data_IF_191150681249
#
_entry.id   IF_191150681249
#
_cell.length_a   1.000
_cell.length_b   1.000
_cell.length_c   1.000
_cell.angle_alpha   90.00
_cell.angle_beta   90.00
_cell.angle_gamma   90.00
#
_symmetry.space_group_name_H-M   'P 1'
#
loop_
_entity.id
_entity.type
_entity.pdbx_description
1 polymer ?
#
# COMPACT_ATOMS: atom_id res chain seq x y z
N UNK A 1 27.90 -5.19 16.21
CA UNK A 1 26.14 -5.22 15.18
C UNK A 1 26.98 -4.90 14.27
N UNK A 2 27.09 -5.44 13.20
CA UNK A 2 27.36 -4.59 11.94
C UNK A 2 26.69 -3.17 11.44
N UNK A 3 27.22 -2.30 10.66
CA UNK A 3 26.56 -0.78 10.55
C UNK A 3 25.90 -1.32 9.55
N UNK A 4 25.39 -2.02 8.75
CA UNK A 4 24.33 -2.44 8.02
C UNK A 4 22.77 -2.52 8.66
N UNK A 5 23.25 -3.08 9.65
CA UNK A 5 21.85 -3.77 10.39
C UNK A 5 21.63 -2.70 11.18
N UNK A 6 22.64 -1.66 11.97
CA UNK A 6 22.04 -0.88 12.55
C UNK A 6 21.61 0.13 11.89
N UNK A 7 21.53 0.53 10.40
CA UNK A 7 20.99 1.13 9.36
C UNK A 7 20.24 0.68 9.00
N UNK A 8 19.48 -0.59 8.88
CA UNK A 8 18.71 -1.78 8.67
C UNK A 8 17.50 -1.13 9.59
N UNK A 9 17.50 -1.13 10.85
CA UNK A 9 17.00 -1.17 12.01
C UNK A 9 16.34 -0.13 12.14
N UNK A 10 17.07 1.10 12.01
CA UNK A 10 16.80 2.48 12.38
C UNK A 10 15.44 2.64 10.93
N UNK A 11 15.97 2.48 9.56
CA UNK A 11 15.11 2.80 8.61
C UNK A 11 13.67 1.93 9.06
N UNK A 12 13.85 0.52 9.85
CA UNK A 12 12.43 -0.35 10.27
C UNK A 12 11.56 0.51 11.46
N UNK A 13 12.87 1.59 12.19
CA UNK A 13 11.58 2.37 12.98
C UNK A 13 11.08 3.28 12.55
N UNK A 14 11.69 3.87 11.51
CA UNK A 14 11.43 5.21 10.67
C UNK A 14 10.07 4.97 10.29
N UNK A 15 10.39 3.73 9.53
CA UNK A 15 9.00 3.34 8.64
C UNK A 15 7.81 2.88 9.15
N UNK A 16 8.09 2.37 10.53
CA UNK A 16 6.56 2.00 11.20
C UNK A 16 6.16 3.64 11.73
N UNK A 17 6.93 4.22 12.31
CA UNK A 17 5.92 5.66 13.00
C UNK A 17 5.56 6.38 11.62
N UNK A 18 6.07 6.07 10.41
CA UNK A 18 5.49 6.87 9.30
C UNK A 18 4.75 6.22 8.57
N UNK A 19 4.21 4.89 8.98
CA UNK A 19 3.67 4.48 8.44
C UNK A 19 2.12 4.33 9.91
N UNK A 20 2.20 4.66 10.93
CA UNK A 20 1.38 5.34 11.51
C UNK A 20 0.79 6.87 11.47
N UNK A 21 2.02 7.63 11.22
CA UNK A 21 1.54 9.18 10.75
C UNK A 21 0.58 9.26 9.59
N UNK A 22 0.90 8.92 8.35
CA UNK A 22 0.30 8.68 7.24
C UNK A 22 -0.83 8.09 7.27
N UNK A 23 -0.94 6.67 8.00
CA UNK A 23 -1.94 5.84 8.22
C UNK A 23 -3.05 6.86 9.08
N UNK A 24 -2.86 7.36 9.79
CA UNK A 24 -3.95 8.11 10.54
C UNK A 24 -3.97 9.76 10.24
N UNK A 25 -3.36 10.28 9.26
CA UNK A 25 -3.42 11.61 8.70
C UNK A 25 -3.33 12.07 7.50
N UNK A 26 -4.05 12.75 6.55
CA UNK A 26 -3.63 13.12 4.81
C UNK A 26 -2.04 13.03 5.04
N UNK A 27 -1.50 13.52 3.97
CA UNK A 27 0.27 13.66 3.95
C UNK A 27 0.22 15.21 3.96
N UNK A 28 -0.50 16.14 3.89
CA UNK A 28 -0.20 17.76 4.16
C UNK A 28 0.36 17.58 5.97
N UNK A 29 -0.82 17.14 6.02
CA UNK A 29 -1.36 17.21 7.81
C UNK A 29 -0.14 16.33 8.63
N UNK A 30 0.59 15.15 8.15
CA UNK A 30 1.20 14.29 9.25
C UNK A 30 2.80 14.96 8.94
N UNK A 31 3.19 14.48 10.08
CA UNK A 31 4.55 15.53 10.42
C UNK A 31 5.81 14.99 10.65
N UNK A 32 6.55 15.33 9.86
CA UNK A 32 7.88 14.57 10.49
C UNK A 32 8.46 14.73 11.67
N UNK A 33 8.28 15.67 12.11
CA UNK A 33 8.59 16.02 13.96
C UNK A 33 8.10 14.61 14.89
N UNK A 34 6.41 14.28 14.25
CA UNK A 34 6.11 13.34 15.16
C UNK A 34 6.53 11.84 14.74
N UNK A 35 6.74 11.87 13.68
CA UNK A 35 7.70 10.51 12.99
C UNK A 35 9.05 10.38 13.84
N UNK A 36 9.95 11.75 13.90
CA UNK A 36 10.78 11.74 14.72
C UNK A 36 10.45 11.28 16.26
N UNK A 37 9.73 11.57 16.88
CA UNK A 37 9.43 11.54 18.01
C UNK A 37 9.03 9.94 18.21
N UNK A 38 8.13 9.43 17.65
CA UNK A 38 7.64 8.25 17.88
C UNK A 38 8.61 7.02 17.74
N UNK A 39 9.53 7.46 16.79
CA UNK A 39 10.83 6.97 16.15
C UNK A 39 12.17 6.84 16.91
N UNK A 40 12.08 7.55 18.17
CA UNK A 40 12.92 8.04 18.75
C UNK A 40 14.37 8.10 18.12
N UNK A 41 14.10 9.16 17.07
CA UNK A 41 15.11 9.49 15.93
C UNK A 41 15.43 10.85 15.94
N UNK A 42 16.77 11.09 15.59
CA UNK A 42 16.74 12.72 15.16
C UNK A 42 16.01 12.81 13.97
N UNK A 43 15.69 14.24 14.03
CA UNK A 43 15.27 14.49 12.65
C UNK A 43 16.69 14.61 11.73
N UNK A 44 18.01 14.61 11.90
CA UNK A 44 19.51 14.74 11.10
C UNK A 44 19.23 13.39 10.50
N UNK A 45 18.91 12.23 11.84
CA UNK A 45 19.52 10.87 10.96
C UNK A 45 18.13 10.45 10.15
N UNK A 46 16.66 10.68 10.71
CA UNK A 46 16.03 10.42 9.49
C UNK A 46 16.04 10.49 8.05
N UNK A 47 16.61 12.02 7.68
CA UNK A 47 16.98 12.72 6.73
C UNK A 47 18.15 12.32 6.34
N UNK A 48 18.83 11.98 6.57
CA UNK A 48 19.73 10.89 6.33
C UNK A 48 19.72 9.42 5.78
N UNK A 49 18.37 9.05 6.26
CA UNK A 49 17.95 7.41 5.46
C UNK A 49 16.77 7.90 4.66
N UNK A 50 16.03 9.26 5.00
CA UNK A 50 15.24 9.64 3.74
C UNK A 50 15.25 11.04 3.35
N UNK A 51 15.47 11.55 2.20
CA UNK A 51 15.38 12.27 1.47
C UNK A 51 15.12 13.38 2.04
N UNK A 52 13.98 13.32 2.04
CA UNK A 52 12.32 13.97 2.17
C UNK A 52 11.15 13.36 2.73
N UNK A 53 9.87 14.25 3.18
CA UNK A 53 8.77 13.51 3.60
C UNK A 53 8.34 13.27 2.58
N UNK A 54 8.54 13.86 0.72
CA UNK A 54 8.10 12.65 0.01
C UNK A 54 8.71 11.45 -0.70
N UNK A 55 9.69 11.27 -0.59
CA UNK A 55 10.43 9.80 0.24
C UNK A 55 10.02 9.18 0.75
N UNK A 56 9.66 9.40 1.91
CA UNK A 56 9.41 8.54 3.13
C UNK A 56 7.82 8.30 2.63
N UNK A 57 6.93 9.28 2.28
CA UNK A 57 5.47 9.05 1.90
C UNK A 57 5.25 7.46 1.05
N UNK A 58 6.38 7.99 0.11
CA UNK A 58 6.57 7.14 -1.11
C UNK A 58 6.88 5.80 -0.62
N UNK A 59 7.66 5.26 0.18
CA UNK A 59 7.79 4.28 0.44
C UNK A 59 6.91 3.84 1.65
N UNK A 60 5.93 4.80 1.94
CA UNK A 60 5.17 3.67 2.55
C UNK A 60 3.90 3.39 1.70
N UNK A 61 3.95 4.26 0.50
CA UNK A 61 2.79 3.94 -0.46
C UNK A 61 3.22 2.12 -1.14
N UNK A 62 4.33 2.44 -1.44
CA UNK A 62 5.06 1.15 -1.95
C UNK A 62 5.26 -0.20 -1.07
N UNK A 63 4.96 0.22 0.42
CA UNK A 63 4.63 -0.91 1.37
C UNK A 63 3.68 -1.06 1.26
N UNK A 64 2.26 -0.17 1.17
CA UNK A 64 1.40 -0.99 1.43
C UNK A 64 0.71 -1.63 -0.12
N UNK A 65 0.98 -1.18 -1.22
CA UNK A 65 0.42 -1.94 -2.32
C UNK A 65 1.28 -3.37 -2.72
N UNK A 66 2.49 -3.38 -2.28
CA UNK A 66 3.39 -5.02 -2.14
C UNK A 66 2.83 -6.16 -1.10
N UNK A 67 2.03 -5.39 -0.02
CA UNK A 67 1.65 -6.10 1.21
C UNK A 67 0.32 -6.28 1.09
N UNK A 68 -0.58 -5.49 0.06
CA UNK A 68 -1.90 -5.91 -0.87
C UNK A 68 -1.17 -7.33 -1.42
N UNK A 69 -0.48 -6.46 -2.65
CA UNK A 69 -0.25 -7.58 -3.83
C UNK A 69 0.15 -8.90 -3.18
N UNK A 70 1.09 -9.19 -2.85
CA UNK A 70 1.53 -10.27 -1.80
C UNK A 70 0.52 -10.66 -0.77
N UNK A 71 -0.89 -10.37 -0.21
CA UNK A 71 -2.16 -10.60 0.39
C UNK A 71 -2.96 -11.48 -0.52
N UNK A 72 -3.42 -10.36 -1.44
CA UNK A 72 -4.14 -11.37 -2.68
C UNK A 72 -2.95 -12.55 -3.02
N UNK A 73 -2.23 -12.73 -3.94
CA UNK A 73 -1.52 -13.56 -4.56
C UNK A 73 -1.67 -14.47 -3.45
N UNK A 74 -1.33 -14.78 -2.71
CA UNK A 74 -1.57 -15.84 -1.84
C UNK A 74 -2.45 -16.62 -1.46
N UNK A 75 -3.93 -16.10 -2.06
CA UNK A 75 -4.94 -16.67 -2.14
C UNK A 75 -5.14 -18.01 -3.29
N UNK A 76 -4.42 -18.07 -3.70
CA UNK A 76 -4.28 -18.94 -4.79
C UNK A 76 -5.97 -19.17 -5.73
N UNK A 77 -6.09 -18.29 -6.11
CA UNK A 77 -7.26 -17.59 -6.89
C UNK A 77 -7.51 -18.99 -8.31
N UNK A 78 -6.31 -19.40 -8.70
CA UNK A 78 -6.79 -20.26 -9.55
C UNK A 78 -7.13 -22.04 -9.35
N UNK A 79 -7.82 -21.79 -7.85
CA UNK A 79 -7.90 -22.97 -7.55
C UNK A 79 -9.60 -22.76 -7.25
N UNK A 80 -9.96 -22.09 -7.80
CA UNK A 80 -11.04 -21.16 -7.58
C UNK A 80 -12.02 -21.25 -8.99
N UNK A 81 -13.64 -21.47 -8.86
CA UNK A 81 -14.37 -21.05 -9.63
C UNK A 81 -14.41 -19.62 -10.24
N UNK A 82 -15.21 -18.93 -10.85
CA UNK A 82 -15.45 -17.47 -11.14
C UNK A 82 -15.65 -16.91 -10.41
N UNK A 83 -17.43 -17.69 -9.60
CA UNK A 83 -17.86 -16.98 -8.38
C UNK A 83 -17.36 -16.92 -7.46
N UNK A 84 -16.79 -18.26 -6.69
CA UNK A 84 -15.55 -18.06 -5.73
C UNK A 84 -14.90 -16.86 -5.69
N UNK A 85 -14.01 -17.29 -6.58
CA UNK A 85 -12.58 -16.32 -6.76
C UNK A 85 -12.96 -14.61 -6.77
N UNK A 86 -14.30 -14.52 -7.19
CA UNK A 86 -14.88 -13.02 -7.39
C UNK A 86 -15.07 -12.86 -5.68
N UNK A 87 -15.98 -13.66 -4.90
CA UNK A 87 -16.10 -13.92 -3.08
C UNK A 87 -14.75 -13.06 -2.86
N UNK A 88 -13.48 -14.39 -3.22
CA UNK A 88 -12.26 -14.81 -2.57
C UNK A 88 -11.54 -13.32 -2.75
N UNK A 89 -11.68 -12.63 -3.63
CA UNK A 89 -11.43 -11.08 -3.74
C UNK A 89 -11.68 -10.23 -3.01
N UNK A 90 -13.12 -9.93 -2.93
CA UNK A 90 -13.53 -9.26 -1.96
C UNK A 90 -13.32 -9.51 -0.03
N UNK A 91 -13.55 -10.69 0.08
CA UNK A 91 -13.36 -11.08 1.48
C UNK A 91 -11.70 -10.97 1.48
N UNK A 92 -10.72 -11.14 0.83
CA UNK A 92 -9.62 -11.22 0.97
C UNK A 92 -9.37 -9.69 0.91
N UNK A 93 -9.76 -8.88 0.26
CA UNK A 93 -9.35 -7.40 0.56
C UNK A 93 -10.10 -6.35 2.02
N UNK A 94 -11.19 -7.00 2.11
CA UNK A 94 -11.98 -6.56 3.52
C UNK A 94 -11.18 -6.99 4.51
N UNK A 95 -10.49 -8.09 4.53
CA UNK A 95 -9.75 -8.53 5.83
C UNK A 95 -8.27 -7.66 5.78
N UNK A 96 -7.52 -7.82 4.48
CA UNK A 96 -6.80 -7.48 4.52
C UNK A 96 -7.06 -5.69 4.85
N UNK A 97 -7.56 -5.08 4.72
CA UNK A 97 -8.47 -3.76 5.31
C UNK A 97 -8.47 -3.67 7.26
N UNK A 98 -8.61 -4.84 7.61
CA UNK A 98 -9.17 -4.84 8.84
C UNK A 98 -7.85 -4.98 9.38
N UNK A 99 -7.54 -5.98 9.32
CA UNK A 99 -6.12 -6.00 9.97
C UNK A 99 -5.18 -5.13 10.01
N UNK A 100 -5.44 -4.60 8.81
CA UNK A 100 -4.13 -3.61 8.47
C UNK A 100 -4.71 -2.25 8.66
N UNK A 101 -5.13 -1.01 9.56
CA UNK A 101 -5.92 -0.16 9.40
C UNK A 101 -5.16 1.11 8.77
N UNK A 102 -3.46 1.28 9.32
CA UNK A 102 -3.10 1.76 8.90
C UNK A 102 -2.84 2.13 6.93
N UNK A 103 -2.63 0.77 6.60
CA UNK A 103 -2.09 0.49 5.15
C UNK A 103 -3.52 1.10 4.81
N UNK A 104 -4.72 0.31 5.33
CA UNK A 104 -5.91 1.02 4.46
C UNK A 104 -6.16 2.20 4.39
N UNK A 105 -5.70 3.38 5.54
CA UNK A 105 -6.20 4.14 5.26
C UNK A 105 -4.75 5.08 3.71
N UNK A 106 -3.63 4.88 4.23
CA UNK A 106 -2.64 5.12 3.10
C UNK A 106 -3.22 4.53 1.81
N UNK A 107 -4.06 3.52 1.96
CA UNK A 107 -4.54 3.24 0.22
C UNK A 107 -5.50 4.07 -0.04
N UNK A 108 -6.18 4.42 0.29
CA UNK A 108 -7.51 5.29 0.29
C UNK A 108 -7.14 6.46 0.32
N UNK A 109 -5.88 7.05 1.13
CA UNK A 109 -6.29 8.46 0.47
C UNK A 109 -5.18 8.30 -0.49
N UNK A 110 -4.35 7.78 -1.11
CA UNK A 110 -3.26 7.24 -2.15
C UNK A 110 -4.05 7.63 -3.36
N UNK A 111 -5.36 6.87 -3.21
CA UNK A 111 -6.51 6.67 -4.51
C UNK A 111 -7.20 8.11 -4.30
N UNK A 112 -8.14 8.63 -3.44
CA UNK A 112 -8.99 9.55 -3.23
C UNK A 112 -8.38 10.66 -3.09
N UNK A 113 -7.58 11.13 -2.13
CA UNK A 113 -6.69 12.24 -2.09
C UNK A 113 -4.84 12.53 -2.50
N UNK A 114 -4.45 11.93 -3.30
CA UNK A 114 -3.17 11.50 -4.05
C UNK A 114 -2.54 13.34 -3.75
N UNK A 115 -1.43 13.35 -3.37
CA UNK A 115 -0.40 14.57 -2.90
C UNK A 115 -0.17 14.95 -4.55
N UNK A 116 -1.11 16.04 -5.19
CA UNK A 116 -1.01 16.46 -6.84
C UNK A 116 0.61 16.39 -6.98
N UNK A 117 1.50 16.35 -6.71
CA UNK A 117 3.06 16.34 -7.16
C UNK A 117 3.49 15.13 -7.04
N UNK A 118 2.78 14.45 -6.65
CA UNK A 118 3.38 12.87 -6.12
C UNK A 118 2.64 12.12 -7.07
N UNK A 119 1.42 12.66 -8.24
CA UNK A 119 0.86 11.69 -8.59
C UNK A 119 1.68 10.73 -8.93
N UNK A 120 2.49 10.76 -10.44
CA UNK A 120 2.87 9.98 -11.78
C UNK A 120 3.81 8.99 -10.67
N UNK A 121 4.83 8.99 -9.52
CA UNK A 121 5.04 8.32 -8.36
C UNK A 121 4.42 7.45 -7.97
N UNK A 122 3.23 8.03 -7.54
CA UNK A 122 2.12 6.65 -6.88
C UNK A 122 1.48 6.08 -8.56
N UNK A 123 1.33 6.00 -9.12
CA UNK A 123 0.76 5.72 -10.56
C UNK A 123 2.14 4.40 -10.98
N UNK A 124 3.34 4.63 -10.84
CA UNK A 124 4.48 3.76 -11.18
C UNK A 124 4.62 3.05 -9.85
N UNK A 125 4.11 3.29 -8.61
CA UNK A 125 4.26 2.18 -8.19
C UNK A 125 2.94 1.38 -7.56
N UNK A 126 1.57 1.56 -8.06
CA UNK A 126 0.90 1.08 -8.36
C UNK A 126 0.56 0.32 -9.50
N UNK A 127 1.37 0.28 -10.54
CA UNK A 127 1.15 -0.66 -11.47
C UNK A 127 1.30 -2.04 -11.73
N UNK A 128 2.32 -2.58 -10.99
CA UNK A 128 2.03 -4.08 -10.40
C UNK A 128 0.59 -4.63 -9.83
N UNK A 129 0.48 -3.89 -8.98
CA UNK A 129 -1.23 -4.32 -8.45
C UNK A 129 -2.19 -3.75 -9.56
N UNK A 130 -1.91 -2.83 -10.40
CA UNK A 130 -3.31 -2.54 -11.04
C UNK A 130 -3.51 -4.11 -12.10
N UNK A 131 -2.34 -4.02 -12.83
CA UNK A 131 -2.27 -4.91 -13.84
C UNK A 131 -2.06 -6.50 -12.74
N UNK A 132 -2.03 -6.96 -11.92
CA UNK A 132 -2.38 -7.94 -11.15
C UNK A 132 -4.21 -8.14 -10.98
N UNK A 133 -4.81 -7.32 -10.45
CA UNK A 133 -5.85 -7.09 -10.29
C UNK A 133 -7.02 -7.10 -11.53
N UNK A 134 -6.35 -6.32 -12.57
CA UNK A 134 -7.08 -6.33 -13.92
C UNK A 134 -6.88 -7.49 -14.71
N UNK A 135 -5.79 -8.28 -14.51
CA UNK A 135 -5.81 -9.47 -15.15
C UNK A 135 -6.68 -10.66 -13.96
N UNK A 136 -6.80 -10.78 -12.61
CA UNK A 136 -8.02 -11.23 -12.07
C UNK A 136 -9.39 -11.10 -12.41
N UNK A 137 -9.68 -9.64 -12.73
CA UNK A 137 -11.08 -9.60 -13.10
C UNK A 137 -11.58 -9.81 -14.48
N UNK A 138 -10.48 -9.48 -15.61
CA UNK A 138 -10.50 -10.00 -16.81
C UNK A 138 -10.64 -11.60 -16.51
N UNK A 139 -10.10 -12.49 -15.94
CA UNK A 139 -10.42 -13.74 -16.23
C UNK A 139 -12.10 -14.29 -15.22
N UNK A 140 -12.28 -13.92 -14.21
CA UNK A 140 -13.38 -13.82 -14.29
C UNK A 140 -14.55 -13.42 -15.31
N UNK A 141 -14.35 -12.10 -15.75
CA UNK A 141 -15.04 -12.10 -16.76
C UNK A 141 -15.61 -12.67 -18.22
N UNK A 142 -14.29 -13.50 -18.32
CA UNK A 142 -14.35 -14.22 -19.68
C UNK A 142 -14.91 -15.55 -19.13
N UNK A 143 -15.23 -15.98 -17.88
CA UNK A 143 -16.05 -17.18 -17.44
C UNK A 143 -17.81 -16.77 -17.05
N UNK A 144 -17.76 -15.28 -16.50
CA UNK A 144 -19.26 -14.92 -16.38
C UNK A 144 -19.97 -14.43 -17.47
N UNK A 145 -21.30 -15.43 -17.50
CA UNK A 145 -22.47 -14.92 -18.49
C UNK A 145 -22.87 -13.55 -17.74
N UNK A 146 -22.55 -12.11 -18.87
CA UNK A 146 -22.83 -11.14 -18.52
C UNK A 146 -24.69 -10.89 -19.43
N UNK A 147 -25.40 -10.12 -18.75
CA UNK A 147 -26.68 -9.59 -18.86
C UNK A 147 -26.48 -8.73 -20.41
N UNK A 148 -27.72 -9.00 -21.27
CA UNK A 148 -27.40 -8.26 -22.26
C UNK A 148 -27.32 -6.95 -21.77
N UNK A 149 -26.64 -6.16 -22.66
CA UNK A 149 -26.65 -4.58 -22.47
C UNK A 149 -25.08 -4.16 -21.15
N UNK A 150 -24.41 -5.27 -20.80
CA UNK A 150 -23.47 -5.12 -19.74
C UNK A 150 -22.07 -5.60 -20.98
N UNK A 151 -21.10 -4.50 -20.83
CA UNK A 151 -19.92 -4.15 -21.51
C UNK A 151 -18.92 -4.46 -20.30
N UNK A 152 -18.00 -4.90 -20.51
CA UNK A 152 -16.95 -4.69 -19.53
C UNK A 152 -16.38 -3.55 -19.38
#
# INVERSE_FOLDING_TARGET
>A
MKQEEKTKRTRQRIIAAALEEFGTKSYESASINVICSRSKISKGLLYYNFKSKDELYLQCVTICYDEMTGFLKAQNLELYDAEKSLQKILETRQQFFEENPYLSNIFFNSVLQPPKHLLLEIQKIRQEFDKYYTACYRNLLNHLTLRDGITE
#
